data_IF_070678818290
#
_entry.id   IF_070678818290
#
_cell.length_a   1.000
_cell.length_b   1.000
_cell.length_c   1.000
_cell.angle_alpha   90.00
_cell.angle_beta   90.00
_cell.angle_gamma   90.00
#
_symmetry.space_group_name_H-M   'P 1'
#
loop_
_entity.id
_entity.type
_entity.pdbx_description
1 polymer ?
#
# COMPACT_ATOMS: atom_id res chain seq x y z
N UNK A 1 60.58 51.89 -2.34
CA UNK A 1 60.40 50.27 -1.91
C UNK A 1 58.69 50.40 -0.71
N UNK A 2 59.09 51.38 0.35
CA UNK A 2 57.70 51.50 1.05
C UNK A 2 56.43 51.79 0.04
N UNK A 3 56.59 52.78 -0.88
CA UNK A 3 55.22 52.65 -1.65
C UNK A 3 54.52 51.36 -2.49
N UNK A 4 55.72 50.69 -2.89
CA UNK A 4 55.60 49.35 -4.08
C UNK A 4 55.02 48.36 -2.85
N UNK A 5 55.36 48.49 -2.05
CA UNK A 5 54.80 47.37 -0.71
C UNK A 5 53.69 47.60 -0.57
N UNK A 6 53.13 49.09 -0.07
CA UNK A 6 51.89 49.20 0.17
C UNK A 6 50.88 48.78 -1.17
N UNK A 7 51.20 49.39 -2.37
CA UNK A 7 50.36 49.00 -3.94
C UNK A 7 50.38 47.18 -3.94
N UNK A 8 51.08 46.29 -3.85
CA UNK A 8 51.12 45.09 -3.69
C UNK A 8 50.14 44.86 -2.63
N UNK A 9 50.50 44.98 -1.52
CA UNK A 9 49.34 44.46 -0.48
C UNK A 9 48.21 44.87 -0.09
N UNK A 10 47.66 46.40 -0.85
CA UNK A 10 46.43 46.28 -1.95
C UNK A 10 45.30 45.74 -2.90
N UNK A 11 46.65 45.51 -3.76
CA UNK A 11 46.54 44.92 -5.15
C UNK A 11 45.81 42.85 -4.49
N UNK A 12 47.24 42.90 -3.73
CA UNK A 12 46.71 41.65 -2.75
C UNK A 12 45.22 41.27 -2.38
N UNK A 13 44.64 42.25 -1.27
CA UNK A 13 43.54 42.15 -0.77
C UNK A 13 42.53 42.12 -1.82
N UNK A 14 42.54 43.35 -2.65
CA UNK A 14 41.64 43.61 -3.97
C UNK A 14 41.03 42.33 -4.31
N UNK A 15 42.21 41.18 -4.77
CA UNK A 15 41.88 39.85 -5.40
C UNK A 15 41.69 38.74 -4.06
N UNK A 16 41.53 39.14 -3.07
CA UNK A 16 40.67 38.55 -2.13
C UNK A 16 39.41 38.78 -1.91
N UNK A 17 38.84 39.90 -2.58
CA UNK A 17 37.27 40.47 -2.26
C UNK A 17 36.51 40.04 -3.67
N UNK A 18 37.52 39.37 -4.46
CA UNK A 18 36.53 38.83 -5.97
C UNK A 18 36.75 37.11 -6.19
N UNK A 19 37.29 36.92 -4.61
CA UNK A 19 36.50 35.02 -4.29
C UNK A 19 35.26 35.30 -4.58
N UNK A 20 34.36 35.10 -6.13
CA UNK A 20 33.34 34.36 -6.73
C UNK A 20 32.23 35.12 -5.93
N UNK A 21 31.62 35.80 -5.84
CA UNK A 21 30.35 36.19 -6.07
C UNK A 21 29.76 35.43 -7.51
N UNK A 22 29.58 33.99 -7.17
CA UNK A 22 28.74 33.10 -7.93
C UNK A 22 27.21 33.36 -7.79
N UNK A 23 26.81 34.21 -8.54
CA UNK A 23 25.01 34.38 -9.08
C UNK A 23 25.23 33.09 -10.43
N UNK A 24 24.56 32.40 -9.71
CA UNK A 24 23.90 31.65 -10.89
C UNK A 24 22.77 30.41 -10.09
N UNK A 25 22.87 29.99 -9.17
CA UNK A 25 22.00 28.60 -9.12
C UNK A 25 21.53 28.66 -7.49
N UNK A 26 20.75 28.72 -7.44
CA UNK A 26 19.75 28.95 -6.01
C UNK A 26 20.45 27.61 -5.17
N UNK A 27 20.38 27.64 -3.28
CA UNK A 27 21.07 27.00 -2.49
C UNK A 27 20.17 25.92 -3.04
N UNK A 28 20.23 24.19 -2.81
CA UNK A 28 18.90 23.16 -2.63
C UNK A 28 17.96 23.95 -1.57
N UNK A 29 18.39 24.26 -0.46
CA UNK A 29 17.81 24.69 0.66
C UNK A 29 16.54 25.58 -0.39
N UNK A 30 17.38 26.84 -0.75
CA UNK A 30 16.69 27.94 -1.33
C UNK A 30 15.21 27.89 -2.31
N UNK A 31 15.90 26.16 -3.56
CA UNK A 31 15.04 25.78 -3.98
C UNK A 31 14.11 25.13 -3.65
N UNK A 32 14.13 23.91 -2.20
CA UNK A 32 13.42 23.60 -1.51
C UNK A 32 12.00 24.36 -0.58
N UNK A 33 12.99 25.38 -0.44
CA UNK A 33 11.99 26.96 -0.03
C UNK A 33 11.10 27.08 -0.53
N UNK A 34 11.59 27.56 -1.93
CA UNK A 34 10.24 28.06 -3.06
C UNK A 34 9.50 26.99 -3.35
N UNK A 35 10.05 25.99 -3.55
CA UNK A 35 8.62 24.31 -3.64
C UNK A 35 7.51 24.87 -2.64
N UNK A 36 8.05 24.83 -1.02
CA UNK A 36 6.62 25.16 -0.23
C UNK A 36 6.11 26.36 0.09
N UNK A 37 6.90 27.22 -0.73
CA UNK A 37 5.80 28.62 -0.50
C UNK A 37 5.29 28.26 -1.90
N UNK A 38 5.45 27.69 -3.25
CA UNK A 38 4.14 27.59 -4.08
C UNK A 38 3.49 26.81 -3.38
N UNK A 39 3.68 25.40 -2.61
CA UNK A 39 2.68 25.18 -2.33
C UNK A 39 1.60 25.71 -1.04
N UNK A 40 2.35 26.62 -0.64
CA UNK A 40 1.51 27.53 0.19
C UNK A 40 0.53 28.34 -0.59
N UNK A 41 0.63 28.77 -1.66
CA UNK A 41 -0.19 29.81 -2.49
C UNK A 41 -1.23 28.84 -3.34
N UNK A 42 -1.00 26.96 -3.32
CA UNK A 42 -1.63 26.76 -4.12
C UNK A 42 -1.16 26.68 -5.80
N UNK A 43 0.43 26.90 -6.11
CA UNK A 43 0.08 27.44 -7.46
C UNK A 43 2.13 26.56 -7.12
N UNK A 44 1.96 25.33 -7.47
CA UNK A 44 3.02 24.45 -7.19
C UNK A 44 2.68 23.57 -8.38
N UNK A 45 3.18 24.03 -9.53
CA UNK A 45 3.07 23.14 -11.00
C UNK A 45 3.32 21.59 -10.98
N UNK A 46 4.93 21.50 -10.48
CA UNK A 46 5.32 20.52 -10.12
C UNK A 46 4.61 19.23 -9.08
N UNK A 47 3.57 20.08 -7.75
CA UNK A 47 3.02 18.84 -7.21
C UNK A 47 1.29 18.62 -7.98
N UNK A 48 1.39 19.78 -8.51
CA UNK A 48 -0.20 19.12 -9.03
C UNK A 48 0.08 18.12 -10.59
N UNK A 49 1.37 18.46 -10.83
CA UNK A 49 1.75 17.06 -12.32
C UNK A 49 1.90 16.03 -11.14
N UNK A 50 2.52 15.67 -10.09
CA UNK A 50 2.94 14.75 -9.63
C UNK A 50 1.31 14.11 -9.10
N UNK A 51 0.65 14.96 -8.71
CA UNK A 51 -0.82 14.37 -7.53
C UNK A 51 -1.60 13.84 -8.81
N UNK A 52 -1.72 14.10 -10.04
CA UNK A 52 -1.97 13.58 -11.54
C UNK A 52 -1.65 12.73 -11.83
N UNK A 53 -0.22 12.59 -11.86
CA UNK A 53 0.43 10.90 -12.32
C UNK A 53 0.03 10.38 -11.48
N UNK A 54 0.23 10.68 -10.22
CA UNK A 54 -0.52 9.32 -9.03
C UNK A 54 -1.78 9.26 -9.33
N UNK A 55 -2.75 10.08 -9.43
CA UNK A 55 -4.33 9.75 -9.69
C UNK A 55 -4.26 8.93 -10.68
N UNK A 56 -3.72 9.57 -12.26
CA UNK A 56 -3.99 8.23 -13.35
C UNK A 56 -3.09 7.33 -13.57
N UNK A 57 -2.21 6.93 -12.50
CA UNK A 57 -1.34 5.88 -12.17
C UNK A 57 -2.70 4.92 -11.45
N UNK A 58 -3.24 5.37 -10.80
CA UNK A 58 -4.74 4.34 -9.66
C UNK A 58 -5.67 4.10 -10.97
N UNK A 59 -6.15 4.96 -12.02
CA UNK A 59 -6.80 4.63 -13.34
C UNK A 59 -6.74 3.67 -14.62
N UNK A 60 -5.41 3.37 -14.53
CA UNK A 60 -4.82 2.38 -15.37
C UNK A 60 -5.06 0.69 -15.39
N UNK A 61 -5.65 0.48 -14.16
CA UNK A 61 -6.19 -0.91 -13.70
C UNK A 61 -7.34 -1.34 -14.19
N UNK A 62 -8.38 -0.44 -14.78
CA UNK A 62 -9.63 -0.95 -15.22
C UNK A 62 -9.56 -0.61 -16.67
N UNK A 63 -9.90 -1.29 -17.82
CA UNK A 63 -10.95 -1.25 -19.09
C UNK A 63 -10.13 -0.08 -19.71
N UNK A 64 -10.06 0.27 -20.85
CA UNK A 64 -9.33 0.93 -22.35
C UNK A 64 -10.89 1.90 -22.74
N UNK A 65 -11.41 2.38 -21.85
CA UNK A 65 -12.96 3.02 -22.51
C UNK A 65 -13.93 3.64 -21.85
N UNK A 66 -13.41 4.07 -20.37
CA UNK A 66 -13.70 5.25 -19.57
C UNK A 66 -12.99 6.18 -19.41
N UNK A 67 -12.88 7.53 -19.54
CA UNK A 67 -11.93 8.54 -19.28
C UNK A 67 -12.68 9.12 -18.45
N UNK A 68 -13.19 8.69 -17.18
CA UNK A 68 -13.80 9.30 -15.33
C UNK A 68 -12.74 9.40 -15.06
N UNK A 69 -12.32 9.89 -14.39
CA UNK A 69 -11.39 10.31 -13.46
C UNK A 69 -12.00 9.76 -12.26
N UNK A 70 -11.31 8.51 -11.78
CA UNK A 70 -11.92 8.26 -10.28
C UNK A 70 -12.00 9.16 -8.85
N UNK A 71 -11.36 10.26 -9.45
CA UNK A 71 -11.33 11.39 -8.39
C UNK A 71 -12.33 12.60 -8.72
N UNK A 72 -13.35 13.56 -8.47
CA UNK A 72 -13.89 14.76 -8.64
C UNK A 72 -12.77 15.73 -8.81
N UNK A 73 -12.79 16.17 -9.85
CA UNK A 73 -12.06 18.00 -9.72
C UNK A 73 -12.22 18.50 -8.28
N UNK A 74 -13.65 18.34 -8.23
CA UNK A 74 -13.19 19.16 -6.32
C UNK A 74 -12.88 17.89 -5.42
N UNK A 75 -12.36 16.66 -5.29
CA UNK A 75 -11.55 15.60 -4.47
C UNK A 75 -10.43 16.36 -4.68
N UNK A 76 -9.34 16.52 -5.68
CA UNK A 76 -8.63 17.20 -6.32
C UNK A 76 -8.08 18.42 -5.97
N UNK A 77 -8.97 19.36 -5.81
CA UNK A 77 -8.84 20.90 -5.67
C UNK A 77 -8.78 20.68 -3.87
N UNK A 78 -9.85 19.80 -3.51
CA UNK A 78 -9.69 20.00 -2.00
C UNK A 78 -8.04 19.51 -1.05
N UNK A 79 -7.49 18.36 -2.32
CA UNK A 79 -6.30 17.66 -1.85
C UNK A 79 -5.25 19.07 -2.23
N UNK A 80 -5.47 20.31 -2.91
CA UNK A 80 -4.41 21.08 -3.38
C UNK A 80 -4.52 22.15 -2.26
N UNK A 81 -5.81 22.67 -1.78
CA UNK A 81 -6.33 23.43 -0.82
C UNK A 81 -5.45 23.14 -0.03
N UNK A 82 -5.53 21.74 0.92
CA UNK A 82 -5.26 21.52 2.25
C UNK A 82 -3.22 21.71 2.78
N UNK A 83 -2.81 21.85 1.19
CA UNK A 83 -1.43 21.90 1.32
C UNK A 83 -1.30 23.27 1.34
N UNK A 84 -2.68 24.39 1.21
CA UNK A 84 -1.94 25.54 1.40
C UNK A 84 -1.40 26.09 2.83
N UNK A 85 -2.11 25.17 4.04
CA UNK A 85 -2.03 25.32 5.23
C UNK A 85 -0.46 24.66 5.57
N UNK A 86 0.27 23.89 4.89
CA UNK A 86 1.21 23.43 5.19
C UNK A 86 2.63 24.49 5.82
N UNK A 87 3.18 23.57 7.21
CA UNK A 87 4.16 24.52 7.51
C UNK A 87 5.49 23.94 7.59
N UNK A 88 6.91 24.38 7.34
CA UNK A 88 7.73 23.78 7.18
C UNK A 88 9.17 24.34 8.14
N UNK A 89 9.83 23.64 8.23
CA UNK A 89 11.59 24.08 8.96
C UNK A 89 12.63 23.10 8.27
N UNK A 90 13.23 23.74 7.17
CA UNK A 90 14.63 23.12 6.94
C UNK A 90 15.28 22.90 7.97
N UNK A 91 15.64 21.70 8.56
CA UNK A 91 16.96 21.26 9.69
C UNK A 91 18.01 21.18 9.02
N UNK A 92 18.91 21.13 7.86
CA UNK A 92 20.00 20.64 7.07
C UNK A 92 20.07 20.72 5.75
N UNK A 93 21.53 20.76 5.04
CA UNK A 93 21.51 20.43 3.83
C UNK A 93 22.83 20.06 3.40
N UNK A 94 23.07 19.17 2.92
CA UNK A 94 24.03 18.18 2.50
C UNK A 94 24.45 18.23 0.67
N UNK A 95 25.53 18.84 0.65
CA UNK A 95 25.48 18.94 -1.48
C UNK A 95 26.94 17.60 -1.19
N UNK A 96 26.72 16.91 -2.20
CA UNK A 96 27.47 15.80 -2.77
C UNK A 96 27.71 15.75 -4.09
N UNK A 97 28.47 16.83 -4.42
CA UNK A 97 29.35 17.25 -6.63
C UNK A 97 27.72 17.58 -6.99
N UNK A 98 27.51 17.17 -7.82
CA UNK A 98 25.74 17.20 -8.72
C UNK A 98 24.86 16.55 -7.72
N UNK A 99 24.35 15.83 -6.67
CA UNK A 99 23.88 15.65 -5.53
C UNK A 99 23.72 16.62 -4.26
N UNK A 100 22.12 16.69 -4.33
CA UNK A 100 22.11 17.21 -2.90
C UNK A 100 20.95 16.92 -2.06
N UNK A 101 20.83 16.78 -0.47
CA UNK A 101 19.75 16.19 0.48
C UNK A 101 19.29 17.41 1.53
N UNK A 102 18.18 17.96 1.42
CA UNK A 102 17.96 19.03 2.32
C UNK A 102 16.60 18.18 3.49
N UNK A 103 16.71 18.04 4.56
CA UNK A 103 16.24 17.48 5.59
C UNK A 103 15.17 18.29 6.00
N UNK A 104 13.96 17.91 5.75
CA UNK A 104 13.01 19.23 6.40
C UNK A 104 12.10 18.45 7.05
N UNK A 105 11.41 19.04 8.51
CA UNK A 105 10.75 18.70 9.19
C UNK A 105 9.24 19.73 8.71
N UNK A 106 8.18 19.09 8.24
CA UNK A 106 6.83 19.38 7.74
C UNK A 106 5.73 19.13 8.62
N UNK A 107 4.89 20.12 8.94
CA UNK A 107 3.35 19.67 9.32
C UNK A 107 2.28 19.93 8.06
N UNK A 108 2.17 18.99 8.11
CA UNK A 108 0.96 18.32 6.33
C UNK A 108 0.05 17.86 6.52
N UNK A 109 -1.24 17.53 5.54
CA UNK A 109 -2.23 17.05 5.80
C UNK A 109 -1.37 15.56 5.79
N UNK A 110 -2.86 14.73 7.16
CA UNK A 110 -2.57 13.39 7.17
C UNK A 110 -3.46 12.80 6.45
N UNK A 111 -3.11 12.50 5.05
CA UNK A 111 -3.74 11.68 4.16
C UNK A 111 -3.74 10.06 4.47
N UNK A 112 -2.78 9.72 5.33
CA UNK A 112 -3.34 8.06 6.01
C UNK A 112 -4.42 7.99 7.15
N UNK A 113 -4.88 9.48 7.51
CA UNK A 113 -5.78 8.93 8.13
C UNK A 113 -7.30 9.45 7.62
N UNK A 114 -7.09 10.27 6.61
CA UNK A 114 -7.87 10.46 5.52
C UNK A 114 -8.48 9.30 4.43
N UNK A 115 -7.21 8.35 4.05
CA UNK A 115 -7.71 6.89 3.21
C UNK A 115 -7.73 5.96 4.80
N UNK A 116 -8.25 6.25 5.60
CA UNK A 116 -8.10 4.59 6.56
C UNK A 116 -9.69 5.11 6.76
N UNK A 117 -10.28 6.68 7.41
CA UNK A 117 -11.39 6.68 7.07
C UNK A 117 -12.44 6.69 6.13
N UNK A 118 -12.15 6.92 5.01
CA UNK A 118 -12.29 6.66 3.07
C UNK A 118 -12.70 5.26 3.41
N UNK A 119 -12.13 4.47 3.66
CA UNK A 119 -12.17 3.16 3.51
C UNK A 119 -12.67 2.46 4.78
N UNK A 120 -12.68 2.79 5.74
CA UNK A 120 -13.66 1.84 6.96
C UNK A 120 -15.13 2.87 6.19
N UNK A 121 -15.61 3.79 6.44
CA UNK A 121 -16.43 4.50 5.55
C UNK A 121 -17.22 3.57 4.48
N UNK A 122 -16.54 3.01 3.22
CA UNK A 122 -16.46 2.75 1.98
C UNK A 122 -16.99 1.54 2.38
N UNK A 123 -16.63 0.32 3.32
CA UNK A 123 -16.79 -0.89 3.58
C UNK A 123 -18.01 -0.96 4.38
N UNK A 124 -18.37 -0.15 5.11
CA UNK A 124 -19.20 0.50 6.37
C UNK A 124 -20.45 0.43 5.36
N UNK A 125 -20.83 1.34 4.59
CA UNK A 125 -21.20 2.04 3.78
C UNK A 125 -22.06 0.77 2.58
N UNK A 126 -20.97 -0.48 2.32
CA UNK A 126 -21.29 -1.49 1.20
C UNK A 126 -21.45 -2.35 2.15
N UNK A 127 -20.55 -2.71 3.42
CA UNK A 127 -22.08 -3.63 4.15
C UNK A 127 -23.40 -3.73 4.55
N UNK A 128 -23.54 -2.13 4.78
CA UNK A 128 -25.13 -1.85 5.07
C UNK A 128 -25.98 -1.83 3.54
N UNK A 129 -25.74 -1.78 2.93
CA UNK A 129 -26.03 -1.61 1.37
C UNK A 129 -26.41 -3.31 0.77
N UNK A 130 -25.34 -4.04 1.10
CA UNK A 130 -25.67 -5.57 1.25
C UNK A 130 -26.76 -6.08 2.20
N UNK A 131 -26.78 -5.63 2.82
CA UNK A 131 -28.22 -5.69 4.08
C UNK A 131 -29.24 -5.30 3.65
N UNK A 132 -29.38 -4.63 2.27
CA UNK A 132 -30.71 -3.77 2.49
C UNK A 132 -31.24 -4.24 0.71
N UNK A 133 -30.87 -4.86 0.32
CA UNK A 133 -30.28 -5.64 -0.71
C UNK A 133 -31.11 -4.96 -2.15
N UNK A 134 -30.59 -3.50 -2.45
CA UNK A 134 -30.53 -2.73 -3.21
C UNK A 134 -29.38 -3.10 -4.31
N UNK A 135 -29.75 -2.92 -5.84
CA UNK A 135 -28.42 -3.39 -6.54
C UNK A 135 -28.39 -1.81 -6.75
N UNK A 136 -27.48 -0.75 -6.38
CA UNK A 136 -27.21 0.64 -6.98
C UNK A 136 -26.51 0.32 -8.42
N UNK A 137 -26.90 1.79 -9.26
CA UNK A 137 -25.94 1.20 -10.39
C UNK A 137 -24.44 1.54 -10.52
N UNK A 138 -23.53 1.72 -11.03
CA UNK A 138 -21.85 1.78 -11.38
C UNK A 138 -21.82 3.66 -10.46
N UNK A 139 -23.09 4.02 -11.76
CA UNK A 139 -23.08 5.62 -11.39
C UNK A 139 -23.08 6.40 -9.78
N UNK A 140 -24.14 5.54 -9.57
CA UNK A 140 -25.28 5.92 -7.60
C UNK A 140 -23.51 5.47 -6.87
N UNK A 141 -23.31 4.48 -7.14
CA UNK A 141 -21.73 3.99 -6.54
C UNK A 141 -20.30 4.95 -6.42
N UNK A 142 -20.48 5.22 -8.07
CA UNK A 142 -19.35 6.37 -7.96
C UNK A 142 -19.57 7.88 -7.00
N UNK A 143 -20.51 8.11 -7.09
CA UNK A 143 -21.07 9.76 -6.70
C UNK A 143 -20.99 9.51 -5.03
N UNK A 144 -21.94 7.92 -4.64
CA UNK A 144 -21.50 7.81 -2.79
C UNK A 144 -20.06 7.60 -2.72
N UNK A 145 -18.92 7.12 -3.32
CA UNK A 145 -17.82 7.20 -3.02
C UNK A 145 -16.74 8.13 -3.67
N UNK A 146 -17.40 9.20 -4.01
CA UNK A 146 -17.04 10.39 -4.10
C UNK A 146 -17.34 11.43 -2.93
N UNK A 147 -19.04 11.45 -2.75
CA UNK A 147 -19.31 12.76 -1.60
C UNK A 147 -18.26 11.61 -0.36
N UNK A 148 -18.02 9.86 0.18
CA UNK A 148 -17.31 10.07 1.38
C UNK A 148 -16.26 10.01 1.41
N UNK A 149 -15.25 10.62 0.19
CA UNK A 149 -13.91 11.21 0.47
C UNK A 149 -14.02 12.94 -0.09
N UNK A 150 -14.66 13.40 -0.37
CA UNK A 150 -15.07 14.49 0.11
C UNK A 150 -15.40 14.88 1.39
N UNK A 151 -15.65 14.34 2.44
CA UNK A 151 -16.41 14.48 3.68
C UNK A 151 -14.99 13.95 4.37
N UNK A 152 -14.29 13.23 4.00
CA UNK A 152 -12.73 12.52 4.51
C UNK A 152 -11.95 13.76 4.94
N UNK A 153 -12.11 14.59 3.26
CA UNK A 153 -11.08 15.45 3.21
C UNK A 153 -11.62 16.85 3.11
N UNK A 154 -13.04 17.21 4.15
CA UNK A 154 -13.26 18.18 4.76
C UNK A 154 -12.65 18.30 5.81
N UNK A 155 -12.50 17.06 7.06
CA UNK A 155 -12.38 16.89 8.37
C UNK A 155 -10.61 16.53 8.62
N UNK A 156 -9.90 16.98 7.24
CA UNK A 156 -8.10 16.77 7.49
C UNK A 156 -7.50 17.38 8.36
N UNK A 157 -6.82 16.67 8.90
CA UNK A 157 -5.77 16.80 10.10
C UNK A 157 -4.20 17.48 9.45
N UNK A 158 -3.31 17.28 10.46
CA UNK A 158 -2.33 17.50 10.06
C UNK A 158 -1.21 17.20 11.33
N UNK A 159 -0.13 16.64 10.63
CA UNK A 159 0.72 15.82 11.19
C UNK A 159 2.00 16.25 10.97
N UNK A 160 2.77 16.14 12.22
CA UNK A 160 4.20 16.71 11.78
C UNK A 160 5.16 15.56 11.56
N UNK A 161 6.35 15.06 10.20
CA UNK A 161 7.08 14.44 9.93
C UNK A 161 8.42 15.07 9.39
N UNK A 162 9.18 14.20 9.37
CA UNK A 162 10.32 14.16 8.70
C UNK A 162 11.32 13.45 8.05
N UNK A 163 11.81 14.18 6.74
CA UNK A 163 12.55 13.35 5.45
C UNK A 163 13.42 14.44 5.21
N UNK A 164 14.02 13.66 3.90
CA UNK A 164 15.17 14.43 3.30
C UNK A 164 14.32 14.51 1.66
N UNK A 165 14.58 15.42 1.32
CA UNK A 165 14.35 15.52 -0.25
C UNK A 165 15.64 15.64 -0.90
N UNK A 166 15.46 14.87 -2.04
CA UNK A 166 16.96 14.86 -2.72
C UNK A 166 16.62 15.71 -3.85
N UNK A 167 17.51 16.07 -4.45
CA UNK A 167 18.17 17.33 -5.57
C UNK A 167 19.15 16.46 -6.64
N UNK A 168 19.48 17.09 -7.74
CA UNK A 168 20.26 17.06 -8.53
C UNK A 168 20.32 18.08 -9.70
N UNK A 169 21.40 18.23 -9.78
CA UNK A 169 22.11 18.99 -10.38
C UNK A 169 22.02 19.17 -11.89
N UNK A 170 21.24 20.06 -12.60
CA UNK A 170 20.91 19.94 -14.14
C UNK A 170 21.30 21.15 -14.72
N UNK A 171 21.94 21.56 -15.87
CA UNK A 171 22.74 22.36 -16.91
C UNK A 171 22.94 23.86 -15.53
N UNK A 172 23.29 23.23 -14.53
CA UNK A 172 23.70 24.30 -13.24
C UNK A 172 22.70 24.82 -12.26
N UNK A 173 21.38 24.27 -12.37
CA UNK A 173 20.62 24.54 -11.74
C UNK A 173 19.92 23.25 -10.47
N UNK A 174 19.89 23.44 -9.57
CA UNK A 174 18.79 22.42 -8.68
C UNK A 174 17.93 22.21 -9.17
N UNK A 175 17.46 20.93 -9.24
CA UNK A 175 15.83 20.43 -9.29
C UNK A 175 15.82 19.21 -8.14
N UNK A 176 14.33 19.70 -7.62
CA UNK A 176 13.99 18.63 -6.85
C UNK A 176 13.49 16.95 -7.52
N UNK A 177 14.39 16.05 -7.05
CA UNK A 177 13.85 14.93 -7.77
C UNK A 177 12.01 14.51 -7.32
N UNK A 178 11.59 14.42 -8.15
CA UNK A 178 10.13 13.80 -7.76
C UNK A 178 9.50 12.13 -7.00
N UNK A 179 10.52 12.03 -6.20
CA UNK A 179 10.81 10.68 -5.78
C UNK A 179 9.36 9.78 -4.70
N UNK A 180 9.57 8.92 -4.31
CA UNK A 180 8.17 8.47 -2.93
C UNK A 180 8.81 8.80 -2.37
N UNK A 181 9.82 9.08 -1.52
CA UNK A 181 10.40 10.15 -0.35
C UNK A 181 9.89 11.41 -0.31
N UNK A 182 10.18 11.82 -1.51
CA UNK A 182 9.30 13.32 -1.63
C UNK A 182 7.42 13.43 -1.34
N UNK A 183 6.50 12.08 -2.33
CA UNK A 183 5.42 11.81 -2.10
C UNK A 183 4.80 11.47 -1.16
N UNK A 184 5.89 10.77 -0.58
CA UNK A 184 5.99 10.50 1.21
C UNK A 184 5.85 11.53 1.94
N UNK A 185 6.83 12.42 1.96
CA UNK A 185 7.05 13.32 2.74
C UNK A 185 6.02 14.30 2.87
N UNK A 186 5.00 14.59 1.50
CA UNK A 186 4.08 15.76 1.48
C UNK A 186 2.97 14.79 1.67
N UNK A 187 2.86 13.97 1.10
CA UNK A 187 0.89 13.31 1.16
C UNK A 187 1.10 12.51 2.92
N UNK A 188 2.32 12.10 3.20
CA UNK A 188 2.14 11.12 4.59
C UNK A 188 1.37 9.85 4.44
N UNK A 189 1.45 9.61 2.88
CA UNK A 189 0.86 8.31 2.96
C UNK A 189 2.45 7.87 1.95
N UNK A 190 2.71 6.22 1.94
CA UNK A 190 3.69 5.65 1.32
C UNK A 190 2.58 5.38 0.25
N UNK A 191 3.10 5.87 -1.08
CA UNK A 191 2.24 5.63 -2.40
C UNK A 191 2.69 4.70 -2.91
N UNK A 192 4.19 4.02 -2.59
CA UNK A 192 4.36 2.38 -3.22
C UNK A 192 3.13 1.60 -2.70
N UNK A 193 2.64 1.66 -1.72
CA UNK A 193 1.09 0.68 -1.16
C UNK A 193 0.34 0.53 -2.62
N UNK A 194 0.18 2.10 -2.91
CA UNK A 194 -0.89 2.09 -4.28
C UNK A 194 -0.19 1.38 -5.54
N UNK A 195 1.49 2.25 -5.87
CA UNK A 195 2.18 1.34 -6.82
C UNK A 195 2.11 -0.24 -6.81
N UNK A 196 2.44 -0.96 -6.00
CA UNK A 196 2.92 -2.00 -5.50
C UNK A 196 1.31 -2.61 -5.73
N UNK A 197 -0.01 -2.00 -6.14
CA UNK A 197 -1.08 -2.79 -6.61
C UNK A 197 -1.10 -2.13 -8.05
N UNK A 198 -0.72 -1.18 -8.57
CA UNK A 198 -0.46 -0.34 -9.83
C UNK A 198 1.14 -1.11 -10.66
N UNK A 199 1.66 -1.78 -10.04
CA UNK A 199 3.01 -2.78 -10.62
C UNK A 199 2.82 -3.79 -10.97
N UNK A 200 1.73 -4.05 -10.27
CA UNK A 200 1.02 -5.04 -11.67
C UNK A 200 0.77 -4.38 -12.81
N UNK A 201 1.86 -3.96 -14.00
CA UNK A 201 2.09 -4.11 -15.01
C UNK A 201 1.42 -5.27 -15.93
N UNK A 202 0.49 -5.60 -16.28
CA UNK A 202 0.52 -6.86 -17.30
C UNK A 202 1.44 -6.96 -18.22
N UNK A 203 2.14 -7.70 -17.44
CA UNK A 203 3.33 -8.82 -17.82
C UNK A 203 4.64 -9.51 -16.92
N UNK A 204 4.00 -9.09 -15.92
CA UNK A 204 4.70 -10.14 -15.13
C UNK A 204 3.73 -10.95 -14.01
N UNK A 205 3.10 -12.13 -14.23
CA UNK A 205 2.02 -13.24 -13.76
C UNK A 205 3.60 -13.23 -13.08
N UNK A 206 3.26 -12.86 -11.77
CA UNK A 206 3.89 -13.18 -10.68
C UNK A 206 3.43 -15.04 -10.50
N UNK A 207 4.59 -16.00 -10.79
CA UNK A 207 3.69 -17.22 -11.26
C UNK A 207 3.22 -17.67 -9.81
N UNK A 208 2.04 -18.08 -9.47
CA UNK A 208 1.41 -18.32 -7.85
C UNK A 208 2.19 -19.77 -8.20
N UNK A 209 2.70 -19.33 -6.83
CA UNK A 209 3.93 -20.82 -6.53
C UNK A 209 2.66 -21.74 -6.39
N UNK A 210 3.16 -23.12 -6.97
CA UNK A 210 2.37 -24.22 -7.06
C UNK A 210 2.49 -24.93 -5.38
N UNK A 211 1.97 -25.08 -4.61
CA UNK A 211 2.18 -26.24 -3.18
C UNK A 211 1.98 -27.33 -3.94
N UNK A 212 2.94 -28.45 -2.86
CA UNK A 212 2.64 -29.59 -3.05
C UNK A 212 1.83 -30.63 -2.15
N UNK A 213 0.80 -31.11 -2.59
CA UNK A 213 -0.12 -32.06 -1.84
C UNK A 213 1.28 -32.97 -0.32
N UNK A 214 0.79 -32.51 0.72
CA UNK A 214 1.34 -33.48 2.29
C UNK A 214 3.07 -32.85 2.34
N UNK A 215 3.50 -31.41 1.63
CA UNK A 215 4.95 -31.22 1.62
C UNK A 215 4.59 -29.49 2.09
N UNK A 216 5.68 -29.43 3.21
CA UNK A 216 6.14 -28.04 3.36
C UNK A 216 6.08 -26.79 2.51
N UNK A 217 5.24 -25.94 2.44
CA UNK A 217 5.58 -24.45 1.40
C UNK A 217 6.27 -23.56 2.69
N UNK A 218 6.84 -22.85 2.46
CA UNK A 218 7.87 -22.27 2.92
C UNK A 218 6.83 -20.64 2.91
N UNK A 219 6.71 -19.99 3.61
CA UNK A 219 6.04 -18.82 3.68
C UNK A 219 7.32 -17.74 4.55
N UNK A 220 7.78 -16.26 3.67
CA UNK A 220 8.34 -15.66 3.89
C UNK A 220 8.17 -14.33 3.96
N UNK A 221 8.17 -13.73 5.25
CA UNK A 221 7.50 -12.53 5.53
C UNK A 221 8.59 -11.52 6.06
N UNK A 222 8.10 -10.23 6.15
CA UNK A 222 8.73 -9.42 6.87
C UNK A 222 8.88 -9.35 8.20
N UNK A 223 7.61 -10.22 8.34
CA UNK A 223 7.48 -10.65 9.92
C UNK A 223 8.11 -11.84 10.65
N UNK A 224 8.89 -12.05 9.65
CA UNK A 224 9.79 -13.29 9.72
C UNK A 224 8.61 -14.70 9.58
N UNK A 225 9.33 -15.89 9.40
CA UNK A 225 9.05 -16.82 8.29
C UNK A 225 8.28 -18.03 8.76
N UNK A 226 7.38 -18.78 8.30
CA UNK A 226 6.56 -20.13 9.14
C UNK A 226 5.96 -21.14 7.66
N UNK A 227 6.26 -22.04 7.76
CA UNK A 227 5.61 -23.32 6.96
C UNK A 227 4.06 -23.58 6.58
N UNK A 228 3.74 -23.93 5.96
CA UNK A 228 2.26 -24.16 5.61
C UNK A 228 2.27 -25.23 4.92
N UNK A 229 1.15 -26.60 5.46
CA UNK A 229 0.90 -27.79 4.57
C UNK A 229 -0.09 -28.04 4.24
N UNK A 230 -0.58 -28.32 3.05
CA UNK A 230 -1.89 -28.75 2.76
C UNK A 230 -1.93 -30.32 2.74
N UNK A 231 -3.02 -30.92 3.68
CA UNK A 231 -3.03 -32.29 3.90
C UNK A 231 -4.04 -32.94 3.13
N UNK A 232 -5.31 -32.63 2.61
CA UNK A 232 -6.04 -32.78 1.79
C UNK A 232 -7.15 -32.67 2.36
N UNK A 233 -8.26 -32.72 1.51
CA UNK A 233 -9.86 -32.40 1.26
C UNK A 233 -10.52 -33.73 1.65
N UNK A 234 -11.67 -34.12 2.51
CA UNK A 234 -12.47 -35.08 2.54
C UNK A 234 -13.69 -34.80 2.77
N UNK A 235 -14.01 -35.67 2.03
CA UNK A 235 -15.81 -35.85 2.62
C UNK A 235 -16.18 -36.30 4.20
N UNK A 236 -17.32 -35.47 4.34
CA UNK A 236 -17.67 -35.53 5.59
C UNK A 236 -19.43 -35.99 5.35
N UNK A 237 -20.05 -36.77 6.18
CA UNK A 237 -21.46 -36.46 6.26
C UNK A 237 -22.00 -35.99 7.54
N UNK A 238 -20.97 -35.21 8.39
CA UNK A 238 -21.15 -34.14 9.07
C UNK A 238 -22.18 -32.72 8.71
N UNK A 239 -23.64 -33.01 9.15
CA UNK A 239 -24.29 -31.58 8.89
C UNK A 239 -25.01 -30.74 10.20
N UNK A 240 -25.04 -29.50 9.76
CA UNK A 240 -25.73 -28.75 10.61
C UNK A 240 -26.86 -28.41 10.67
N UNK A 241 -27.93 -28.67 11.27
CA UNK A 241 -29.11 -28.64 11.37
C UNK A 241 -30.12 -27.40 11.39
N UNK A 242 -28.79 -26.10 11.82
CA UNK A 242 -29.34 -24.81 11.59
C UNK A 242 -28.82 -24.22 10.34
N UNK A 243 -28.13 -25.09 9.77
CA UNK A 243 -27.48 -24.65 8.41
C UNK A 243 -29.01 -24.21 6.97
N UNK A 244 -29.31 -23.54 6.55
CA UNK A 244 -30.49 -23.52 5.40
C UNK A 244 -29.37 -24.09 4.44
N UNK A 245 -28.38 -23.78 3.81
CA UNK A 245 -27.74 -23.86 2.61
C UNK A 245 -27.93 -25.49 2.41
N UNK A 246 -28.78 -25.36 1.01
CA UNK A 246 -28.91 -26.89 0.46
C UNK A 246 -27.36 -27.42 -0.37
N UNK A 247 -26.49 -28.35 0.39
CA UNK A 247 -25.29 -28.55 -0.33
C UNK A 247 -25.54 -29.96 -0.55
N UNK A 248 -24.64 -30.60 -1.32
CA UNK A 248 -24.85 -31.64 -2.04
C UNK A 248 -23.48 -32.52 -1.13
N UNK A 249 -22.35 -31.77 -1.01
CA UNK A 249 -21.28 -32.26 -0.25
C UNK A 249 -20.86 -31.38 0.70
N UNK A 250 -20.18 -31.93 2.03
CA UNK A 250 -19.59 -30.94 2.61
C UNK A 250 -17.79 -31.78 2.52
N UNK A 251 -16.72 -30.38 2.49
CA UNK A 251 -15.32 -31.00 1.91
C UNK A 251 -14.82 -30.46 3.27
N UNK A 252 -14.34 -31.06 4.13
CA UNK A 252 -13.18 -30.72 5.10
C UNK A 252 -11.80 -30.80 4.45
N UNK A 253 -10.97 -29.18 4.32
CA UNK A 253 -9.82 -28.76 3.89
C UNK A 253 -9.27 -29.14 5.24
N UNK A 254 -7.78 -30.09 5.17
CA UNK A 254 -7.10 -30.08 6.60
C UNK A 254 -5.69 -29.59 5.74
N UNK A 255 -4.84 -28.36 6.90
CA UNK A 255 -3.63 -28.36 6.85
C UNK A 255 -3.27 -28.21 8.55
N UNK A 256 -1.70 -27.56 7.85
CA UNK A 256 -0.88 -27.43 9.21
C UNK A 256 0.21 -26.36 9.15
N UNK A 257 0.21 -25.80 10.03
CA UNK A 257 1.55 -25.25 9.75
C UNK A 257 2.71 -25.09 11.39
N UNK A 258 3.94 -24.63 10.57
CA UNK A 258 5.07 -24.18 11.94
C UNK A 258 5.81 -23.12 11.75
N UNK A 259 5.32 -22.65 12.85
CA UNK A 259 6.18 -20.96 13.19
C UNK A 259 7.65 -21.11 13.72
N UNK A 260 8.23 -20.92 12.30
CA UNK A 260 9.81 -20.68 12.22
C UNK A 260 10.26 -19.00 12.71
N UNK A 261 9.46 -18.44 12.85
CA UNK A 261 10.29 -17.15 13.32
C UNK A 261 8.81 -15.87 13.27
N UNK A 262 8.26 -16.15 13.00
CA UNK A 262 7.05 -14.88 12.57
C UNK A 262 6.43 -14.72 13.97
N UNK A 263 7.00 -13.31 14.26
CA UNK A 263 6.58 -12.49 15.31
C UNK A 263 7.68 -12.43 16.41
N UNK A 264 8.69 -13.22 15.88
CA UNK A 264 10.20 -12.91 16.70
C UNK A 264 10.65 -11.80 17.23
N UNK A 265 10.03 -10.58 16.21
CA UNK A 265 10.33 -8.99 16.94
C UNK A 265 9.06 -8.16 17.30
N UNK A 266 7.69 -8.68 16.97
CA UNK A 266 6.50 -8.07 17.72
C UNK A 266 6.35 -8.74 18.44
N UNK A 267 6.20 -9.65 18.79
CA UNK A 267 5.96 -10.78 20.02
C UNK A 267 4.66 -11.31 19.47
N UNK A 268 3.97 -11.47 18.44
CA UNK A 268 3.03 -11.64 17.79
C UNK A 268 2.73 -13.08 17.62
N UNK A 269 2.23 -14.17 18.26
CA UNK A 269 2.04 -15.63 17.83
C UNK A 269 1.18 -15.83 16.25
N UNK A 270 1.30 -17.08 15.64
CA UNK A 270 1.72 -17.31 14.41
C UNK A 270 -0.06 -17.76 14.28
N UNK A 271 -0.93 -17.38 13.95
CA UNK A 271 -2.64 -18.00 13.69
C UNK A 271 -2.64 -18.05 12.18
N UNK A 272 -3.06 -19.22 11.35
CA UNK A 272 -3.62 -19.08 9.78
C UNK A 272 -4.95 -19.68 10.15
N UNK A 273 -6.09 -19.35 9.74
CA UNK A 273 -7.59 -19.62 9.81
C UNK A 273 -7.78 -19.63 8.47
N UNK A 274 -8.78 -19.70 8.29
CA UNK A 274 -10.17 -19.72 7.53
C UNK A 274 -10.10 -18.93 6.29
N UNK A 275 -9.55 -17.37 6.85
CA UNK A 275 -9.63 -16.33 6.29
C UNK A 275 -8.79 -16.32 5.22
N UNK A 276 -7.53 -16.96 5.05
CA UNK A 276 -6.21 -17.50 4.62
C UNK A 276 -6.55 -18.01 3.30
N UNK A 277 -7.49 -18.50 2.95
CA UNK A 277 -7.61 -19.86 1.77
C UNK A 277 -8.85 -19.24 0.83
N UNK A 278 -8.99 -19.06 -0.55
CA UNK A 278 -10.02 -18.92 -1.34
C UNK A 278 -10.12 -20.22 -2.14
N UNK A 279 -11.04 -21.22 -1.77
CA UNK A 279 -11.49 -21.93 -2.42
C UNK A 279 -12.34 -21.94 -3.73
N UNK A 280 -12.27 -22.80 -4.76
CA UNK A 280 -12.72 -22.53 -5.59
C UNK A 280 -12.83 -24.63 -6.51
N UNK A 281 -14.26 -25.00 -6.74
CA UNK A 281 -14.62 -26.11 -7.49
C UNK A 281 -13.81 -26.25 -8.88
N UNK A 282 -14.22 -27.24 -8.74
CA UNK A 282 -13.49 -27.37 -10.69
C UNK A 282 -14.32 -27.11 -11.69
N UNK A 283 -15.65 -26.30 -11.24
CA UNK A 283 -16.21 -25.35 -12.55
C UNK A 283 -16.05 -23.93 -12.51
N UNK A 284 -15.44 -23.63 -11.28
CA UNK A 284 -14.32 -22.33 -11.35
C UNK A 284 -15.43 -21.68 -10.38
N UNK A 285 -16.55 -22.40 -9.11
CA UNK A 285 -17.60 -21.56 -8.30
C UNK A 285 -16.42 -20.85 -7.08
N UNK A 286 -16.59 -19.43 -6.35
CA UNK A 286 -16.03 -19.81 -5.56
C UNK A 286 -16.52 -20.29 -3.90
N UNK A 287 -16.44 -21.02 -2.85
CA UNK A 287 -17.40 -22.12 -2.30
C UNK A 287 -17.04 -21.32 -1.07
N UNK A 288 -18.16 -21.41 -0.30
CA UNK A 288 -18.96 -21.01 0.89
C UNK A 288 -18.23 -22.02 1.75
N UNK A 289 -17.95 -21.32 2.82
CA UNK A 289 -17.78 -22.15 4.34
C UNK A 289 -19.46 -22.65 4.76
N UNK A 290 -18.96 -24.13 5.24
CA UNK A 290 -20.08 -24.66 6.31
C UNK A 290 -19.83 -24.69 7.64
N UNK A 291 -20.83 -24.22 8.08
CA UNK A 291 -20.59 -24.29 10.13
C UNK A 291 -20.61 -25.71 10.56
N UNK A 292 -19.62 -26.17 10.21
CA UNK A 292 -19.29 -27.65 10.49
C UNK A 292 -17.58 -27.59 11.37
N UNK A 293 -17.10 -28.21 12.22
CA UNK A 293 -15.96 -28.12 12.71
C UNK A 293 -15.29 -29.95 12.77
N UNK A 294 -13.81 -30.03 12.97
CA UNK A 294 -13.10 -31.07 13.34
C UNK A 294 -12.46 -30.77 14.47
N UNK A 295 -13.00 -31.44 15.92
CA UNK A 295 -12.69 -30.93 17.36
C UNK A 295 -10.93 -31.23 17.50
N UNK A 296 -10.62 -32.39 16.60
CA UNK A 296 -9.37 -32.07 16.49
C UNK A 296 -8.30 -31.82 15.74
N UNK A 297 -8.80 -30.85 15.51
CA UNK A 297 -8.22 -29.96 14.07
C UNK A 297 -8.50 -28.50 14.32
N UNK A 298 -8.47 -27.89 15.65
CA UNK A 298 -8.39 -26.33 15.87
C UNK A 298 -7.37 -25.54 15.56
N UNK A 299 -7.51 -24.86 14.81
CA UNK A 299 -6.09 -23.88 14.24
C UNK A 299 -5.76 -22.72 15.98
N UNK A 300 -5.12 -22.91 16.09
CA UNK A 300 -4.48 -22.29 17.59
C UNK A 300 -3.02 -21.08 17.25
N UNK A 301 -2.93 -20.11 17.99
CA UNK A 301 -1.98 -19.19 18.22
C UNK A 301 -1.04 -20.35 18.03
N UNK A 302 0.37 -20.05 17.37
CA UNK A 302 1.42 -21.05 17.30
C UNK A 302 2.81 -19.93 17.61
N UNK A 303 3.52 -19.56 19.01
CA UNK A 303 4.68 -18.86 19.04
C UNK A 303 5.34 -19.32 18.06
N UNK A 304 6.64 -18.91 18.28
CA UNK A 304 7.99 -18.98 17.58
C UNK A 304 8.57 -20.71 18.14
N UNK A 305 8.66 -21.58 17.07
CA UNK A 305 9.35 -22.89 17.21
C UNK A 305 7.79 -23.51 17.49
N UNK A 306 6.97 -23.49 17.43
CA UNK A 306 5.55 -24.19 17.78
C UNK A 306 4.71 -24.36 16.40
N UNK A 307 3.95 -25.04 16.23
CA UNK A 307 2.86 -25.73 15.22
C UNK A 307 1.82 -26.18 15.49
N UNK A 308 1.05 -25.78 14.75
CA UNK A 308 -0.49 -26.24 15.13
C UNK A 308 -1.39 -26.41 13.67
N UNK A 309 -2.48 -27.04 13.47
CA UNK A 309 -3.13 -27.79 12.40
C UNK A 309 -4.62 -27.32 12.72
N UNK A 310 -5.27 -27.17 10.90
CA UNK A 310 -6.98 -26.14 11.33
C UNK A 310 -7.76 -27.47 10.21
N UNK A 311 -8.96 -27.38 10.40
CA UNK A 311 -9.54 -28.04 9.49
C UNK A 311 -10.49 -26.97 9.00
N UNK A 312 -10.86 -26.18 8.04
CA UNK A 312 -12.09 -25.91 7.42
C UNK A 312 -13.67 -26.74 6.59
N UNK A 313 -14.45 -26.46 6.79
CA UNK A 313 -15.55 -27.05 6.05
C UNK A 313 -15.86 -26.08 4.77
N UNK A 314 -16.35 -26.69 3.77
CA UNK A 314 -16.57 -26.12 2.53
C UNK A 314 -17.78 -26.27 2.12
N UNK A 315 -18.99 -25.79 1.61
CA UNK A 315 -20.25 -26.34 0.91
C UNK A 315 -20.03 -26.68 -0.43
N UNK A 316 -20.25 -27.29 -0.62
CA UNK A 316 -20.20 -28.13 -2.82
C UNK A 316 -21.07 -28.71 -2.86
N UNK A 317 -21.83 -27.96 -4.33
CA UNK A 317 -23.08 -28.20 -4.23
C UNK A 317 -22.91 -28.38 -5.90
N UNK A 318 -21.86 -28.63 -6.72
CA UNK A 318 -21.28 -29.58 -8.13
C UNK A 318 -20.55 -30.89 -7.83
N UNK A 319 -20.65 -31.60 -8.45
CA UNK A 319 -19.69 -32.80 -8.55
C UNK A 319 -18.42 -32.80 -8.72
N UNK A 320 -17.95 -31.47 -8.65
CA UNK A 320 -15.92 -31.34 -8.47
C UNK A 320 -15.62 -32.68 -8.06
N UNK A 321 -14.64 -32.86 -8.45
CA UNK A 321 -13.38 -33.95 -7.94
C UNK A 321 -11.97 -33.20 -7.30
N UNK A 322 -12.21 -31.80 -7.47
CA UNK A 322 -10.83 -31.70 -6.73
C UNK A 322 -10.94 -30.07 -6.27
N UNK A 323 -10.73 -29.56 -5.38
CA UNK A 323 -10.74 -28.40 -4.43
C UNK A 323 -9.12 -27.29 -5.22
N UNK A 324 -9.81 -26.29 -5.89
CA UNK A 324 -8.90 -25.42 -6.40
C UNK A 324 -8.48 -24.33 -5.30
N UNK A 325 -7.63 -24.70 -4.60
CA UNK A 325 -7.06 -23.51 -3.06
C UNK A 325 -6.15 -22.96 -3.45
N UNK A 326 -6.15 -21.64 -3.24
CA UNK A 326 -5.65 -20.21 -3.07
C UNK A 326 -4.75 -20.04 -1.43
N UNK A 327 -3.81 -19.94 -1.51
CA UNK A 327 -3.47 -19.28 0.04
C UNK A 327 -3.36 -18.02 -0.13
N UNK A 328 -3.62 -16.93 0.60
CA UNK A 328 -3.78 -15.70 0.78
C UNK A 328 -3.21 -15.27 1.86
N UNK A 329 -2.85 -13.70 1.57
CA UNK A 329 -2.57 -13.35 3.20
C UNK A 329 -2.71 -11.46 2.96
N UNK A 330 -2.59 -10.53 3.79
CA UNK A 330 -2.63 -9.37 4.01
C UNK A 330 -4.39 -8.74 2.78
N UNK A 331 -5.20 -9.51 3.02
CA UNK A 331 -6.75 -9.59 2.48
C UNK A 331 -6.83 -9.68 1.45
N UNK A 332 -6.18 -10.06 0.49
CA UNK A 332 -5.94 -10.01 -0.93
C UNK A 332 -4.79 -10.62 -1.94
N UNK A 333 -3.50 -10.86 -1.19
CA UNK A 333 -2.09 -11.18 -1.64
C UNK A 333 -2.47 -12.85 -1.79
N UNK A 334 -2.41 -13.13 -3.01
CA UNK A 334 -2.30 -14.57 -3.67
C UNK A 334 -0.82 -15.05 -3.38
N UNK A 335 -0.32 -15.56 -2.55
CA UNK A 335 0.56 -16.49 -1.83
C UNK A 335 1.22 -18.12 -2.80
N UNK A 336 0.32 -18.65 -3.14
CA UNK A 336 0.32 -19.87 -3.40
C UNK A 336 -0.89 -20.58 -3.98
N UNK A 337 -0.62 -21.60 -4.49
CA UNK A 337 -1.90 -22.43 -5.03
C UNK A 337 -1.90 -23.85 -5.33
N UNK A 338 -3.03 -24.79 -4.97
CA UNK A 338 -2.72 -25.85 -5.38
C UNK A 338 -4.06 -26.60 -5.83
N UNK A 339 -4.08 -27.71 -6.65
CA UNK A 339 -5.18 -28.43 -7.11
C UNK A 339 -5.29 -29.69 -6.29
N UNK A 340 -6.14 -29.96 -4.74
CA UNK A 340 -6.24 -30.98 -3.61
C UNK A 340 -7.85 -31.69 -4.54
N UNK A 341 -7.23 -32.78 -4.66
CA UNK A 341 -8.35 -34.39 -4.45
C UNK A 341 -9.22 -34.26 -3.65
N UNK A 342 -10.24 -34.76 -3.50
CA UNK A 342 -11.42 -34.64 -3.11
C UNK A 342 -11.70 -36.28 -2.43
N UNK A 343 -11.11 -36.77 -1.50
CA UNK A 343 -11.40 -37.89 -1.01
C UNK A 343 -12.55 -38.42 -0.20
#
# INVERSE_FOLDING_TARGET
>A
MQNLKKIISIMLLAVLITGVYGCGSKSPSNVVKNYFEELKKGQNADFSTMLNDSLKSAEKTNSADTKENKFSDESTKKIIDSMTKVTYTINSEKVDGDSATVNVKINGPDMSKVFAEFMQKAFTTALAKSFSGDKMSNDDQNKLYNSILSDCLDNITYADRTGDISLKKSNGEWKIDADDSLKKLLLGIDTSIFNKNASRDSNNTQEIKEMTLNQPFTVETESGNYSLTIEGAKTTDKRNQFSKKDVSKVIMLNYSYVNESFGKTTGTDLLVDGSAFQVLDDEGNVLDTYPVSDENRVAKKAPVGGKSSGAIAYALTTNSENLNVTFIRNGSQKIAKIKVPIQ
#
